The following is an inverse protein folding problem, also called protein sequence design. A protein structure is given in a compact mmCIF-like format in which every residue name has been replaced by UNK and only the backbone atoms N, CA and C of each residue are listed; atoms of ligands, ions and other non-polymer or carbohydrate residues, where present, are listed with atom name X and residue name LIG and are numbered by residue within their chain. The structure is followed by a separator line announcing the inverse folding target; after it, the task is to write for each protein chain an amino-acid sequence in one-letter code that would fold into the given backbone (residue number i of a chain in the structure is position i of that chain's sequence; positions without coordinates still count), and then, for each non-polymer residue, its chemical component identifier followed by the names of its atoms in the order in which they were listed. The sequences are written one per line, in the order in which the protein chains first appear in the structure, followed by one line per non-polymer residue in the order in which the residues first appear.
data_IF_727193305355
#
_entry.id   IF_727193305355
#
_cell.length_a   1.000
_cell.length_b   1.000
_cell.length_c   1.000
_cell.angle_alpha   90.00
_cell.angle_beta   90.00
_cell.angle_gamma   90.00
#
_symmetry.space_group_name_H-M   'P 1'
#
loop_
_entity.id
_entity.type
_entity.pdbx_description
1 polymer ?
#
# COMPACT_ATOMS: atom_id res chain seq x y z
N UNK A 1 -3.97 -19.86 -0.42
CA UNK A 1 -2.59 -18.80 -1.78
C UNK A 1 -1.60 -19.26 -1.83
N UNK A 2 -0.98 -19.47 -3.25
CA UNK A 2 0.39 -19.68 -3.06
C UNK A 2 1.14 -18.26 -3.86
N UNK A 3 2.57 -18.34 -3.13
CA UNK A 3 3.40 -17.39 -3.60
C UNK A 3 4.45 -17.94 -4.11
N UNK A 4 5.24 -17.63 -5.35
CA UNK A 4 6.06 -18.45 -6.22
C UNK A 4 7.38 -17.25 -6.71
N UNK A 5 8.22 -18.08 -6.19
CA UNK A 5 9.67 -17.31 -6.83
C UNK A 5 10.00 -17.87 -8.10
N UNK A 6 9.94 -16.76 -9.23
CA UNK A 6 10.19 -17.42 -10.60
C UNK A 6 11.31 -16.54 -11.23
N UNK A 7 12.08 -17.50 -12.02
CA UNK A 7 13.34 -16.58 -13.27
C UNK A 7 12.59 -16.02 -13.97
N UNK A 8 12.64 -14.96 -14.09
CA UNK A 8 12.11 -14.43 -15.36
C UNK A 8 12.49 -14.58 -16.69
N UNK A 9 13.87 -15.06 -17.16
CA UNK A 9 14.20 -15.11 -18.08
C UNK A 9 13.67 -16.98 -18.22
N UNK A 10 13.90 -18.21 -17.38
CA UNK A 10 12.96 -19.46 -17.56
C UNK A 10 11.73 -19.75 -17.92
N UNK A 11 11.02 -18.70 -17.04
CA UNK A 11 9.93 -19.02 -16.29
C UNK A 11 10.13 -20.42 -14.79
N UNK A 12 10.59 -20.33 -14.72
CA UNK A 12 11.11 -21.74 -14.01
C UNK A 12 10.73 -21.25 -12.26
N UNK A 13 9.90 -21.91 -11.80
CA UNK A 13 9.81 -21.60 -10.31
C UNK A 13 10.70 -22.47 -9.46
N UNK A 14 11.50 -21.39 -8.84
CA UNK A 14 12.77 -21.82 -8.18
C UNK A 14 12.47 -21.68 -6.39
N UNK A 15 11.18 -21.72 -5.81
CA UNK A 15 10.81 -21.46 -4.82
C UNK A 15 8.57 -21.25 -4.59
N UNK A 16 8.36 -22.17 -3.93
CA UNK A 16 6.99 -21.84 -3.31
C UNK A 16 6.69 -21.76 -2.27
N UNK A 17 5.46 -21.03 -1.41
CA UNK A 17 4.89 -20.95 -0.71
C UNK A 17 3.85 -21.55 -0.30
N UNK A 18 3.46 -22.06 0.40
CA UNK A 18 2.12 -22.24 -0.02
C UNK A 18 1.61 -23.06 2.15
N UNK A 19 1.21 -21.80 2.79
CA UNK A 19 1.18 -22.09 3.95
C UNK A 19 -0.59 -22.45 4.18
N UNK A 20 -0.63 -23.04 5.47
CA UNK A 20 -1.73 -23.24 5.47
C UNK A 20 -2.59 -22.49 6.38
N UNK A 21 -3.62 -21.32 5.34
CA UNK A 21 -4.30 -20.34 5.80
C UNK A 21 -5.41 -20.85 7.23
N UNK A 22 -6.15 -21.63 6.99
CA UNK A 22 -6.92 -22.27 8.00
C UNK A 22 -6.20 -22.52 9.69
N UNK A 23 -5.40 -23.58 8.96
CA UNK A 23 -4.54 -23.38 10.25
C UNK A 23 -4.03 -21.91 11.33
N UNK A 24 -3.56 -20.80 10.40
CA UNK A 24 -3.08 -19.87 10.55
C UNK A 24 -4.32 -18.90 11.49
N UNK A 25 -5.09 -18.99 10.97
CA UNK A 25 -6.70 -18.54 11.43
C UNK A 25 -7.73 -18.85 12.45
N UNK A 26 -7.16 -20.76 12.78
CA UNK A 26 -7.47 -20.95 13.97
C UNK A 26 -6.99 -20.71 15.12
N UNK A 27 -5.52 -19.88 14.63
CA UNK A 27 -4.98 -19.42 16.12
C UNK A 27 -5.22 -17.17 16.51
N UNK A 28 -5.87 -17.05 15.40
CA UNK A 28 -7.00 -15.59 16.05
C UNK A 28 -7.96 -16.19 16.75
N UNK A 29 -8.17 -14.71 17.69
CA UNK A 29 -8.83 -14.43 17.96
C UNK A 29 -10.63 -13.95 17.50
N UNK A 30 -11.01 -14.85 17.43
CA UNK A 30 -12.33 -14.49 16.65
C UNK A 30 -13.50 -13.76 17.28
N UNK A 31 -13.26 -13.55 18.82
CA UNK A 31 -13.99 -12.76 19.42
C UNK A 31 -14.63 -10.97 19.53
N UNK A 32 -12.81 -11.06 18.94
CA UNK A 32 -12.79 -9.26 17.55
C UNK A 32 -13.40 -9.71 17.18
N UNK A 33 -14.28 -8.25 17.10
CA UNK A 33 -15.40 -8.27 16.10
C UNK A 33 -14.75 -7.75 14.13
N UNK A 34 -13.40 -7.22 14.09
CA UNK A 34 -12.50 -7.17 13.26
C UNK A 34 -12.02 -8.64 12.40
N UNK A 35 -12.18 -9.41 13.32
CA UNK A 35 -11.74 -11.07 12.73
C UNK A 35 -12.69 -11.86 12.80
N UNK A 36 -13.92 -11.44 12.85
CA UNK A 36 -14.89 -12.71 13.58
C UNK A 36 -15.71 -13.85 12.50
N UNK A 37 -15.10 -13.08 10.76
CA UNK A 37 -15.29 -13.85 9.84
C UNK A 37 -14.32 -14.29 9.09
N UNK A 38 -13.03 -13.98 9.53
CA UNK A 38 -12.03 -14.71 9.44
C UNK A 38 -11.99 -15.75 8.77
N UNK A 39 -12.30 -16.89 9.61
CA UNK A 39 -12.49 -18.45 8.82
C UNK A 39 -12.74 -18.32 7.70
N UNK A 40 -14.83 -17.96 7.64
CA UNK A 40 -14.73 -17.93 6.67
C UNK A 40 -14.39 -17.28 5.23
N UNK A 41 -13.96 -15.81 5.25
CA UNK A 41 -14.04 -15.41 4.10
C UNK A 41 -12.35 -15.01 3.51
N UNK A 42 -11.30 -15.63 4.69
CA UNK A 42 -10.12 -15.58 4.07
C UNK A 42 -9.87 -17.39 4.44
N UNK A 43 -10.34 -18.12 3.93
CA UNK A 43 -9.84 -19.40 4.02
C UNK A 43 -9.20 -19.83 2.68
N UNK A 44 -8.29 -21.18 3.19
CA UNK A 44 -7.32 -21.57 2.65
C UNK A 44 -7.78 -21.39 0.58
N UNK A 45 -9.18 -21.95 0.49
CA UNK A 45 -9.60 -21.72 -0.64
C UNK A 45 -9.78 -20.31 -1.37
N UNK A 46 -10.24 -19.29 -0.53
CA UNK A 46 -10.34 -17.51 -0.83
C UNK A 46 -9.39 -16.71 -0.61
N UNK A 47 -8.38 -17.11 0.56
CA UNK A 47 -7.22 -16.04 0.88
C UNK A 47 -6.19 -15.98 -0.25
N UNK A 48 -6.07 -14.70 -0.90
CA UNK A 48 -5.10 -13.71 -1.51
C UNK A 48 -4.05 -13.73 -0.85
N UNK A 49 -2.64 -14.12 -1.07
CA UNK A 49 -1.55 -13.43 -0.26
C UNK A 49 -0.99 -12.48 -1.34
N UNK A 50 -1.67 -10.87 -1.20
CA UNK A 50 -1.72 -9.76 -1.95
C UNK A 50 -0.24 -9.03 -1.48
N UNK A 51 0.59 -8.34 -2.21
CA UNK A 51 1.60 -8.24 -2.09
C UNK A 51 2.68 -8.29 -0.90
N UNK A 52 3.15 -9.98 -1.14
CA UNK A 52 3.87 -10.42 -0.35
C UNK A 52 5.37 -9.80 -0.24
N UNK A 53 5.76 -9.42 0.60
CA UNK A 53 7.44 -9.55 0.39
C UNK A 53 8.21 -10.63 1.29
N UNK A 54 9.37 -10.59 0.04
CA UNK A 54 10.43 -11.56 0.19
C UNK A 54 11.36 -10.94 1.15
N UNK A 55 12.11 -11.58 2.11
CA UNK A 55 13.24 -10.92 3.08
C UNK A 55 14.40 -11.80 2.26
N UNK A 56 15.43 -11.34 2.58
CA UNK A 56 17.05 -11.74 1.94
C UNK A 56 17.12 -12.96 3.11
N UNK A 57 16.58 -14.06 3.75
CA UNK A 57 16.74 -15.13 4.25
C UNK A 57 15.72 -15.68 4.17
N UNK A 58 14.97 -15.82 2.90
CA UNK A 58 13.86 -16.73 2.25
C UNK A 58 12.26 -16.45 3.51
N UNK A 59 12.44 -15.82 4.27
CA UNK A 59 11.13 -15.41 5.06
C UNK A 59 10.16 -14.76 4.59
N UNK A 60 9.39 -15.25 4.45
CA UNK A 60 7.74 -14.12 3.76
C UNK A 60 6.76 -13.67 4.83
N UNK A 61 6.56 -11.83 4.19
CA UNK A 61 5.68 -11.78 4.88
C UNK A 61 4.38 -11.18 4.17
N UNK A 62 3.23 -11.34 4.47
CA UNK A 62 1.55 -10.72 3.87
C UNK A 62 0.32 -10.50 4.48
N UNK A 63 -0.35 -9.96 4.09
CA UNK A 63 -1.55 -9.60 4.73
C UNK A 63 -2.13 -8.85 4.05
N UNK A 64 -3.81 -9.06 3.68
CA UNK A 64 -4.38 -8.84 3.10
C UNK A 64 -6.00 -8.37 3.85
N UNK A 65 -6.32 -7.66 4.27
CA UNK A 65 -7.22 -7.46 5.04
C UNK A 65 -8.09 -8.84 6.22
N UNK A 66 -6.75 -8.68 6.73
CA UNK A 66 -6.09 -9.93 7.93
C UNK A 66 -5.42 -9.40 8.64
N UNK A 67 -4.71 -10.38 9.45
CA UNK A 67 -3.20 -10.56 10.57
C UNK A 67 -2.74 -10.52 9.52
N UNK A 68 -1.41 -9.39 9.83
CA UNK A 68 -0.19 -9.42 9.48
C UNK A 68 0.55 -10.64 9.86
N UNK A 69 1.21 -11.86 8.31
CA UNK A 69 1.95 -12.64 8.83
C UNK A 69 3.32 -12.58 8.40
N UNK A 70 4.02 -13.66 8.94
CA UNK A 70 5.52 -13.94 8.62
C UNK A 70 5.65 -15.44 8.73
N UNK A 71 6.33 -15.75 7.61
CA UNK A 71 6.04 -17.54 7.54
C UNK A 71 7.82 -17.47 6.93
N UNK A 72 8.69 -18.96 7.01
CA UNK A 72 9.82 -19.18 7.04
C UNK A 72 9.73 -19.74 5.93
N UNK A 73 11.02 -20.52 4.86
CA UNK A 73 10.65 -20.72 3.37
C UNK A 73 10.02 -22.08 3.37
N UNK A 74 9.80 -22.89 4.26
CA UNK A 74 8.94 -24.24 4.41
C UNK A 74 7.19 -23.67 4.42
N UNK A 75 7.03 -22.74 4.44
CA UNK A 75 5.74 -21.92 5.19
C UNK A 75 5.18 -21.59 6.37
N UNK A 76 5.93 -22.23 7.35
CA UNK A 76 5.88 -22.57 8.85
C UNK A 76 5.74 -20.91 9.53
N UNK A 77 4.60 -20.95 10.14
CA UNK A 77 4.24 -19.39 10.74
C UNK A 77 5.72 -19.34 11.77
N UNK A 78 6.05 -18.15 11.54
CA UNK A 78 7.00 -17.38 12.70
C UNK A 78 6.47 -16.24 13.34
N UNK A 79 5.72 -15.92 13.24
CA UNK A 79 4.97 -14.67 13.55
C UNK A 79 3.25 -14.10 13.19
N UNK A 80 2.32 -13.38 13.56
CA UNK A 80 1.10 -13.08 12.79
C UNK A 80 1.14 -11.97 14.29
N UNK A 81 0.59 -11.11 13.48
CA UNK A 81 -0.12 -9.86 14.60
C UNK A 81 -1.63 -9.33 14.00
N UNK A 82 -2.10 -9.91 14.97
CA UNK A 82 -3.97 -8.94 14.48
C UNK A 82 -4.15 -7.77 15.42
N UNK A 83 -3.18 -7.11 15.87
CA UNK A 83 -3.34 -5.75 16.61
C UNK A 83 -4.41 -4.95 15.53
N UNK A 84 -4.27 -5.53 14.34
CA UNK A 84 -5.11 -4.16 12.97
C UNK A 84 -5.50 -5.13 12.18
N UNK A 85 -6.22 -4.92 11.21
CA UNK A 85 -6.84 -5.38 10.08
C UNK A 85 -5.85 -4.71 8.91
N UNK A 86 -4.68 -5.21 8.60
CA UNK A 86 -3.70 -5.00 7.56
C UNK A 86 -3.96 -4.95 6.21
N UNK A 87 -3.80 -3.89 5.33
CA UNK A 87 -4.00 -3.98 4.14
C UNK A 87 -2.98 -3.76 3.13
N UNK A 88 -3.24 -3.43 2.31
CA UNK A 88 -2.02 -3.13 0.97
C UNK A 88 -0.66 -3.50 1.08
N UNK A 89 0.26 -2.25 0.39
CA UNK A 89 1.27 -2.38 0.83
C UNK A 89 2.16 -2.39 1.80
N UNK A 90 3.55 -3.72 1.78
CA UNK A 90 4.17 -3.98 3.26
C UNK A 90 5.40 -3.35 2.58
N UNK A 91 6.01 -2.27 3.43
CA UNK A 91 7.24 -2.29 2.70
C UNK A 91 8.10 -1.94 4.46
N UNK A 92 9.25 -2.33 4.37
CA UNK A 92 10.82 -2.96 5.32
C UNK A 92 12.09 -1.44 5.40
N UNK A 93 12.06 -0.99 6.53
CA UNK A 93 12.60 0.03 6.68
C UNK A 93 14.03 -0.51 6.80
N UNK A 94 15.15 0.24 7.19
CA UNK A 94 16.82 0.12 6.66
C UNK A 94 16.67 -0.86 8.10
N UNK A 95 16.17 -0.65 9.34
CA UNK A 95 16.51 -1.41 10.64
C UNK A 95 15.72 -2.96 10.52
N UNK A 96 15.19 -3.24 9.72
CA UNK A 96 14.06 -4.31 8.97
C UNK A 96 12.72 -4.14 10.03
N UNK A 97 12.31 -2.96 10.47
CA UNK A 97 11.15 -2.74 10.49
C UNK A 97 10.19 -2.41 9.48
N UNK A 98 9.06 -2.78 9.99
CA UNK A 98 8.25 -3.08 8.52
C UNK A 98 6.89 -1.98 9.21
N UNK A 99 6.67 -1.35 7.63
CA UNK A 99 5.87 -0.29 8.11
C UNK A 99 4.37 -0.47 6.62
N UNK A 100 3.25 -0.74 7.17
CA UNK A 100 1.72 -1.26 6.90
C UNK A 100 0.51 -0.25 7.04
N UNK A 101 -0.14 -0.38 5.89
CA UNK A 101 -1.68 0.01 6.55
C UNK A 101 -2.51 -0.61 7.12
N UNK A 102 -3.35 -0.10 7.80
CA UNK A 102 -4.31 -0.82 8.70
C UNK A 102 -5.53 0.09 8.81
N UNK A 103 -6.23 -0.48 9.24
CA UNK A 103 -7.97 0.48 9.87
C UNK A 103 -7.36 0.08 11.43
N UNK A 104 -7.85 1.14 12.10
CA UNK A 104 -7.63 1.37 13.03
C UNK A 104 -9.74 0.67 13.84
N UNK A 105 -9.40 -0.01 15.06
CA UNK A 105 -10.73 -0.27 15.90
C UNK A 105 -10.42 -0.40 16.97
N UNK A 106 -11.24 0.40 17.88
CA UNK A 106 -11.82 1.51 17.53
C UNK A 106 -11.81 2.71 16.60
N UNK A 107 -12.25 3.43 15.92
CA UNK A 107 -11.65 4.52 15.14
C UNK A 107 -11.30 5.58 15.82
N UNK A 108 -10.20 6.18 15.68
CA UNK A 108 -9.64 7.42 16.14
C UNK A 108 -10.87 8.79 16.41
N UNK A 109 -11.70 8.84 15.22
CA UNK A 109 -12.88 9.80 15.21
C UNK A 109 -14.14 9.13 15.68
N UNK A 110 -14.50 9.96 16.77
CA UNK A 110 -16.13 9.42 17.30
C UNK A 110 -16.91 8.88 16.32
N UNK A 111 -17.14 7.62 16.31
CA UNK A 111 -18.37 6.83 16.03
C UNK A 111 -19.75 7.23 15.40
N UNK A 112 -20.40 8.58 16.40
CA UNK A 112 -21.09 8.90 16.53
C UNK A 112 -21.16 10.28 15.53
N UNK A 113 -20.01 10.52 14.69
CA UNK A 113 -19.11 11.49 13.72
C UNK A 113 -19.58 10.30 12.46
N UNK A 114 -18.98 9.46 12.12
CA UNK A 114 -17.90 8.66 10.95
C UNK A 114 -19.25 7.47 11.00
N UNK A 115 -19.79 7.05 11.91
CA UNK A 115 -20.84 5.94 11.91
C UNK A 115 -19.77 4.11 11.65
N UNK A 116 -20.36 3.43 11.90
CA UNK A 116 -19.79 2.01 11.92
C UNK A 116 -19.41 1.55 10.37
N UNK A 117 -19.35 2.19 9.37
CA UNK A 117 -18.52 1.34 8.35
C UNK A 117 -17.55 2.18 7.86
N UNK A 118 -16.83 3.36 8.62
CA UNK A 118 -15.83 4.21 8.59
C UNK A 118 -14.31 3.21 8.48
N UNK A 119 -13.77 3.45 7.57
CA UNK A 119 -12.03 3.03 7.39
C UNK A 119 -11.72 4.39 7.93
N UNK A 120 -10.87 3.79 9.20
CA UNK A 120 -9.55 4.65 9.77
C UNK A 120 -8.20 4.49 9.48
N UNK A 121 -8.00 4.54 8.60
CA UNK A 121 -6.47 4.16 8.16
C UNK A 121 -5.71 4.82 8.89
N UNK A 122 -4.80 4.08 8.60
CA UNK A 122 -3.45 4.21 9.76
C UNK A 122 -1.89 3.84 9.31
N UNK A 123 -0.80 4.66 9.67
CA UNK A 123 0.17 3.93 9.37
C UNK A 123 0.38 3.58 10.53
N UNK A 124 1.15 1.90 10.61
CA UNK A 124 1.71 1.34 11.61
C UNK A 124 3.21 1.03 11.23
N UNK A 125 3.62 0.93 12.67
CA UNK A 125 4.85 0.45 12.20
C UNK A 125 5.25 -0.60 13.24
N UNK A 126 5.88 -2.00 12.59
CA UNK A 126 5.78 -3.55 13.58
C UNK A 126 7.42 -3.73 13.60
N UNK A 127 8.09 -3.99 14.23
CA UNK A 127 8.93 -4.30 14.70
C UNK A 127 9.67 -5.73 13.55
N UNK A 128 10.51 -6.47 13.53
CA UNK A 128 11.15 -7.30 13.08
C UNK A 128 9.97 -8.63 13.64
N UNK A 129 9.96 -8.37 15.24
CA UNK A 129 8.96 -9.31 15.65
C UNK A 129 7.94 -9.42 15.92
N UNK A 130 7.05 -8.79 14.67
CA UNK A 130 6.27 -8.59 15.06
C UNK A 130 5.29 -7.54 15.72
N UNK A 131 6.06 -7.00 16.72
CA UNK A 131 5.60 -6.16 17.53
C UNK A 131 5.08 -4.54 16.89
N UNK A 132 4.15 -4.04 17.18
CA UNK A 132 3.40 -2.63 16.78
C UNK A 132 4.91 -1.75 18.13
N UNK A 133 5.27 -1.02 16.97
CA UNK A 133 6.36 0.30 17.77
C UNK A 133 5.37 1.41 17.56
N UNK A 134 4.88 1.67 15.96
CA UNK A 134 4.26 3.09 16.16
C UNK A 134 2.85 2.85 15.54
N UNK A 135 1.90 3.47 15.67
CA UNK A 135 0.62 3.40 15.19
C UNK A 135 0.10 5.19 15.03
N UNK A 136 -0.32 5.61 14.28
CA UNK A 136 -1.05 6.51 13.83
C UNK A 136 -2.34 6.74 12.79
N UNK A 137 -3.62 7.51 12.92
CA UNK A 137 -4.53 7.31 12.44
C UNK A 137 -4.23 8.37 10.79
N UNK A 138 -4.41 8.11 10.02
CA UNK A 138 -4.34 9.07 8.66
C UNK A 138 -5.53 9.87 8.91
N UNK A 139 -6.49 9.75 9.33
CA UNK A 139 -7.60 11.06 10.00
C UNK A 139 -7.21 12.06 10.80
N UNK A 140 -6.56 11.64 11.89
CA UNK A 140 -5.98 12.49 13.07
C UNK A 140 -4.57 13.49 12.23
N UNK A 141 -3.91 12.40 11.50
CA UNK A 141 -2.88 13.37 10.93
C UNK A 141 -3.35 14.47 10.24
N UNK A 142 -4.65 14.10 9.00
CA UNK A 142 -5.17 15.28 8.33
C UNK A 142 -5.57 16.27 8.94
N UNK A 143 -6.65 15.90 10.07
CA UNK A 143 -7.58 16.85 11.44
C UNK A 143 -6.04 18.03 11.99
N UNK A 144 -5.29 17.05 12.11
CA UNK A 144 -3.87 17.55 13.13
C UNK A 144 -2.99 18.79 12.50
N UNK A 145 -3.17 18.56 10.63
CA UNK A 145 -2.91 19.17 9.93
C UNK A 145 -3.28 20.28 9.21
N UNK A 146 -4.86 21.13 9.64
CA UNK A 146 -5.65 21.15 9.11
C UNK A 146 -5.96 21.42 7.51
N UNK A 147 -6.15 19.83 7.50
CA UNK A 147 -6.37 19.34 6.18
C UNK A 147 -8.00 18.35 6.66
N UNK A 148 -9.05 18.38 7.53
CA UNK A 148 -9.92 17.89 8.19
C UNK A 148 -11.25 18.25 7.27
N UNK A 149 -11.13 18.48 6.04
CA UNK A 149 -11.79 19.08 5.10
C UNK A 149 -12.00 17.65 4.05
N UNK A 150 -10.77 17.47 3.84
CA UNK A 150 -10.57 16.07 3.05
C UNK A 150 -11.73 14.90 3.82
N UNK A 151 -12.38 14.95 4.76
CA UNK A 151 -12.44 14.15 5.57
C UNK A 151 -14.05 14.13 5.49
N UNK A 152 -14.76 15.58 5.65
CA UNK A 152 -16.06 16.33 6.25
C UNK A 152 -16.27 17.06 5.64
N UNK A 153 -16.05 17.23 4.52
CA UNK A 153 -16.46 18.51 3.19
C UNK A 153 -17.56 17.57 2.42
N UNK A 154 -18.70 18.33 2.50
CA UNK A 154 -20.01 17.71 1.65
C UNK A 154 -19.40 17.98 0.45
N UNK A 155 -18.99 17.11 -0.38
CA UNK A 155 -19.13 16.74 -1.63
C UNK A 155 -20.56 16.73 -2.14
N UNK A 156 -20.35 16.05 -3.59
CA UNK A 156 -21.39 16.05 -4.16
C UNK A 156 -22.47 14.51 -3.53
N UNK A 157 -22.76 14.22 -3.43
CA UNK A 157 -23.26 12.59 -2.34
C UNK A 157 -22.64 12.61 -0.77
N UNK A 158 -22.58 13.22 -0.47
CA UNK A 158 -22.21 12.98 1.21
C UNK A 158 -21.17 12.61 2.06
N UNK A 159 -21.59 11.75 3.10
CA UNK A 159 -20.29 11.47 3.57
C UNK A 159 -20.02 10.34 3.07
N UNK A 160 -18.69 9.78 2.86
CA UNK A 160 -17.63 8.93 2.54
C UNK A 160 -17.51 7.90 3.72
N UNK A 161 -17.56 6.57 3.71
CA UNK A 161 -17.25 5.92 4.44
C UNK A 161 -15.77 5.28 4.72
N UNK A 162 -14.73 5.45 3.41
CA UNK A 162 -13.32 5.54 3.22
C UNK A 162 -13.21 6.29 1.99
N UNK A 163 -12.96 7.74 2.73
CA UNK A 163 -12.69 9.26 2.08
C UNK A 163 -10.92 8.91 1.79
N UNK A 164 -10.27 8.38 2.11
CA UNK A 164 -8.99 8.17 2.55
C UNK A 164 -8.62 7.11 1.19
N UNK A 165 -8.48 6.08 1.86
CA UNK A 165 -8.28 4.59 1.16
C UNK A 165 -6.65 5.05 0.94
N UNK A 166 -6.65 4.61 1.95
CA UNK A 166 -4.41 4.33 2.34
C UNK A 166 -3.91 2.85 1.21
N UNK A 167 -3.58 3.27 0.11
CA UNK A 167 -2.73 1.76 -0.35
C UNK A 167 -1.58 2.22 -0.47
N UNK A 168 -0.79 2.64 -0.18
CA UNK A 168 0.86 2.66 0.63
C UNK A 168 1.36 3.81 1.26
N UNK A 169 3.06 2.61 1.65
CA UNK A 169 3.76 3.68 2.93
C UNK A 169 4.88 3.38 2.12
N UNK A 170 5.60 4.52 2.02
CA UNK A 170 6.82 4.25 1.73
C UNK A 170 7.72 4.97 2.40
N UNK A 171 8.74 4.29 3.53
CA UNK A 171 9.69 4.65 4.72
C UNK A 171 10.66 5.21 4.14
N UNK A 172 11.28 6.55 4.93
CA UNK A 172 12.65 7.29 4.41
C UNK A 172 13.50 6.84 5.16
N UNK A 173 14.23 6.22 4.18
CA UNK A 173 15.48 5.43 4.99
C UNK A 173 16.77 6.33 5.21
N UNK A 174 17.18 7.40 4.86
CA UNK A 174 18.06 8.43 4.62
C UNK A 174 17.77 9.74 4.63
N UNK A 175 18.23 11.17 5.43
CA UNK A 175 18.19 12.14 5.21
C UNK A 175 18.78 13.01 3.58
N UNK A 176 18.26 13.85 2.85
CA UNK A 176 18.40 14.44 2.02
C UNK A 176 18.11 15.98 2.65
N UNK A 177 18.00 16.68 1.56
CA UNK A 177 17.59 18.19 1.49
C UNK A 177 16.04 18.29 1.29
N UNK A 178 15.02 17.32 1.08
CA UNK A 178 13.75 17.33 0.74
C UNK A 178 12.83 16.29 2.29
N UNK A 179 13.67 15.62 2.44
CA UNK A 179 13.29 14.64 3.89
C UNK A 179 14.09 14.25 4.57
N UNK A 180 14.01 13.75 6.01
CA UNK A 180 14.79 13.43 6.69
C UNK A 180 14.05 11.70 7.41
N UNK A 181 15.42 11.19 7.55
CA UNK A 181 15.34 9.52 7.83
C UNK A 181 13.83 9.29 8.76
N UNK A 182 13.51 8.66 8.49
CA UNK A 182 11.92 8.14 9.27
C UNK A 182 10.79 8.86 9.74
N UNK A 183 10.68 10.23 8.06
CA UNK A 183 9.82 10.04 7.25
C UNK A 183 9.08 9.23 6.62
N UNK A 184 7.89 9.29 6.23
CA UNK A 184 7.02 8.53 5.39
C UNK A 184 6.29 9.12 3.97
N UNK A 185 6.11 8.61 2.63
CA UNK A 185 5.56 8.80 1.87
C UNK A 185 4.04 7.94 1.76
N UNK A 186 3.27 8.63 2.08
CA UNK A 186 1.84 7.94 2.42
C UNK A 186 1.07 8.37 1.29
N UNK A 187 0.69 7.30 0.49
CA UNK A 187 -0.43 7.14 -0.88
C UNK A 187 -2.33 7.37 -0.07
N UNK A 188 -2.96 8.11 -0.90
CA UNK A 188 -4.17 8.69 -0.92
C UNK A 188 -4.94 8.75 -1.90
N UNK A 189 -5.34 7.28 -2.22
CA UNK A 189 -6.34 6.77 -3.51
C UNK A 189 -6.98 7.64 -3.76
N UNK A 190 -8.09 7.82 -3.00
CA UNK A 190 -9.39 8.26 -2.91
C UNK A 190 -9.48 10.01 -3.03
N UNK A 191 -8.24 10.42 -2.66
CA UNK A 191 -8.04 11.87 -2.59
C UNK A 191 -6.89 12.18 -3.85
N UNK A 192 -6.64 10.96 -4.55
CA UNK A 192 -5.62 10.97 -5.59
C UNK A 192 -4.57 12.07 -5.33
N UNK A 193 -3.57 11.81 -3.96
CA UNK A 193 -2.62 12.84 -3.24
C UNK A 193 -2.00 11.69 -2.67
N UNK A 194 -0.58 12.05 -2.60
CA UNK A 194 0.59 11.58 -1.58
C UNK A 194 0.99 12.24 -0.67
N UNK A 195 1.00 12.16 0.29
CA UNK A 195 1.93 13.07 1.51
C UNK A 195 3.31 12.79 1.51
N UNK A 196 3.94 13.76 2.41
CA UNK A 196 5.01 13.38 3.21
C UNK A 196 4.70 13.92 4.30
N UNK A 197 5.09 12.47 5.00
CA UNK A 197 4.43 13.09 6.65
C UNK A 197 5.48 12.52 7.58
N UNK A 198 6.05 13.34 9.00
CA UNK A 198 6.99 13.73 9.60
C UNK A 198 6.91 13.18 11.17
N UNK A 199 6.67 11.51 10.85
CA UNK A 199 6.16 11.36 12.14
C UNK A 199 6.80 11.96 14.13
N UNK A 200 7.90 12.48 13.76
CA UNK A 200 8.67 12.70 14.65
C UNK A 200 8.20 14.30 15.19
N UNK A 201 7.38 14.77 14.42
CA UNK A 201 7.10 16.58 14.34
C UNK A 201 5.98 16.17 14.35
N UNK A 202 4.84 14.77 13.71
CA UNK A 202 3.13 14.78 13.48
C UNK A 202 2.86 15.65 12.33
N UNK A 203 3.82 15.92 11.73
CA UNK A 203 3.67 17.06 10.53
C UNK A 203 3.80 16.97 9.11
N UNK A 204 2.93 16.92 8.22
CA UNK A 204 2.60 16.95 6.92
C UNK A 204 3.70 18.38 5.99
N UNK A 205 5.10 17.60 5.41
CA UNK A 205 5.64 18.44 5.21
C UNK A 205 5.69 18.93 3.42
N UNK A 206 5.31 17.98 2.87
CA UNK A 206 4.88 18.33 1.41
C UNK A 206 3.60 16.99 1.19
N UNK A 207 3.14 17.70 -0.32
CA UNK A 207 1.77 17.32 -0.60
C UNK A 207 1.51 17.42 -1.86
N UNK A 208 1.70 16.29 -2.79
CA UNK A 208 1.36 16.20 -4.85
C UNK A 208 0.13 15.86 -4.71
N UNK A 209 -0.37 16.50 -5.22
CA UNK A 209 -1.79 16.27 -5.94
C UNK A 209 -2.23 16.94 -7.47
N UNK A 210 -3.00 16.37 -8.21
CA UNK A 210 -3.55 17.14 -9.80
C UNK A 210 -2.69 16.56 -10.78
N UNK A 211 -1.92 15.40 -10.47
CA UNK A 211 -0.74 14.49 -11.33
C UNK A 211 -1.49 13.22 -11.44
N UNK A 212 -1.98 12.65 -10.44
CA UNK A 212 -2.34 11.15 -10.22
C UNK A 212 -4.01 10.80 -10.36
N UNK A 213 -4.56 10.01 -10.22
CA UNK A 213 -5.94 9.80 -10.06
C UNK A 213 -5.77 7.99 -9.73
N UNK A 214 -6.23 8.09 -8.46
CA UNK A 214 -6.13 6.97 -7.76
C UNK A 214 -5.17 5.96 -7.71
N UNK A 215 -4.19 6.77 -8.09
CA UNK A 215 -2.46 6.13 -7.64
C UNK A 215 -2.26 5.15 -6.43
N UNK A 216 -1.30 3.79 -7.09
CA UNK A 216 -0.87 3.42 -6.34
C UNK A 216 0.34 3.30 -6.25
N UNK A 217 1.21 2.51 -5.48
CA UNK A 217 2.62 2.74 -5.32
C UNK A 217 3.86 3.57 -5.43
N UNK A 218 4.30 4.45 -4.52
CA UNK A 218 5.30 5.09 -4.30
C UNK A 218 6.69 4.38 -3.69
N UNK A 219 7.53 4.99 -4.61
CA UNK A 219 8.93 4.84 -4.60
C UNK A 219 9.88 5.63 -3.95
N UNK A 220 10.60 5.67 -3.52
CA UNK A 220 11.90 6.26 -3.32
C UNK A 220 12.98 6.07 -4.81
N UNK A 221 12.99 6.55 -5.34
CA UNK A 221 14.32 6.97 -6.67
C UNK A 221 15.89 6.98 -6.23
N UNK A 222 15.97 7.92 -5.67
CA UNK A 222 17.22 8.75 -5.41
C UNK A 222 16.85 9.58 -4.19
N UNK A 223 18.07 10.91 -3.95
CA UNK A 223 17.98 11.72 -2.87
C UNK A 223 16.77 12.68 -3.02
N UNK A 224 16.35 12.85 -4.53
CA UNK A 224 15.43 14.31 -4.67
C UNK A 224 13.85 13.54 -5.52
N UNK A 225 14.26 12.18 -5.91
CA UNK A 225 12.71 11.68 -6.95
C UNK A 225 12.15 10.69 -6.19
N UNK A 226 10.69 10.70 -6.46
CA UNK A 226 10.50 9.08 -6.59
C UNK A 226 9.50 8.96 -7.57
N UNK A 227 8.90 7.47 -7.77
CA UNK A 227 7.92 7.22 -8.53
C UNK A 227 6.62 7.19 -8.25
N UNK A 228 5.81 7.16 -9.13
CA UNK A 228 4.17 6.66 -8.49
C UNK A 228 3.53 6.29 -9.81
N UNK A 229 2.71 4.91 -9.35
CA UNK A 229 2.13 4.02 -10.37
C UNK A 229 0.94 4.81 -10.59
N UNK A 230 0.44 5.43 -11.15
CA UNK A 230 -0.75 5.89 -11.76
C UNK A 230 -1.93 5.37 -12.06
N UNK A 231 -2.78 5.06 -11.68
CA UNK A 231 -3.87 3.71 -12.05
C UNK A 231 -4.59 4.87 -13.21
N UNK A 232 -4.98 5.84 -13.43
CA UNK A 232 -5.85 7.02 -14.41
C UNK A 232 -7.05 6.41 -14.55
N UNK A 233 -7.47 5.95 -13.26
CA UNK A 233 -8.35 5.76 -12.68
C UNK A 233 -9.72 7.06 -11.98
N UNK A 234 -10.58 6.88 -13.00
CA UNK A 234 -11.56 8.21 -12.55
C UNK A 234 -13.07 7.72 -12.97
N UNK A 235 -13.52 8.74 -11.82
CA UNK A 235 -15.17 8.59 -11.92
C UNK A 235 -16.39 9.32 -12.84
N UNK A 236 -16.33 8.24 -13.95
CA UNK A 236 -17.35 9.57 -15.07
C UNK A 236 -18.95 8.87 -14.74
N UNK A 237 -20.19 9.74 -15.24
CA UNK A 237 -21.55 9.42 -15.42
C UNK A 237 -21.42 7.65 -15.88
N UNK A 238 -20.93 7.07 -16.66
CA UNK A 238 -20.97 6.21 -16.99
C UNK A 238 -20.73 4.92 -16.04
N UNK A 239 -19.61 5.20 -15.13
CA UNK A 239 -18.89 4.43 -14.61
C UNK A 239 -17.48 4.73 -13.94
N UNK A 240 -16.94 3.98 -13.15
CA UNK A 240 -15.24 3.92 -13.18
C UNK A 240 -14.57 3.39 -14.12
N UNK A 241 -13.55 3.69 -14.99
CA UNK A 241 -12.72 3.03 -15.84
C UNK A 241 -11.09 3.98 -15.61
N UNK A 242 -10.32 3.17 -16.14
CA UNK A 242 -9.19 3.88 -16.47
C UNK A 242 -9.34 5.12 -17.90
N UNK A 243 -8.67 6.33 -17.72
CA UNK A 243 -9.13 6.96 -18.84
C UNK A 243 -7.67 7.28 -19.16
N UNK A 244 -7.41 6.41 -20.64
CA UNK A 244 -6.17 6.32 -21.25
C UNK A 244 -5.77 5.01 -20.78
N UNK A 245 -4.52 5.26 -20.43
CA UNK A 245 -3.51 4.31 -20.12
C UNK A 245 -3.03 4.43 -18.69
N UNK A 246 -2.95 3.46 -18.04
CA UNK A 246 -1.51 3.55 -16.71
C UNK A 246 -0.73 4.80 -16.56
N UNK A 247 0.16 5.20 -16.12
CA UNK A 247 1.28 5.52 -16.34
C UNK A 247 2.19 5.54 -14.80
N UNK A 248 3.64 5.36 -15.10
CA UNK A 248 4.33 6.03 -14.34
C UNK A 248 5.34 6.94 -13.98
N UNK A 249 4.75 8.06 -13.20
CA UNK A 249 4.88 9.07 -13.25
C UNK A 249 6.45 9.54 -11.75
N UNK A 250 7.30 10.05 -12.38
CA UNK A 250 8.39 10.42 -11.59
C UNK A 250 7.92 11.94 -10.65
N UNK A 251 8.19 12.39 -9.80
CA UNK A 251 8.23 14.03 -9.35
C UNK A 251 9.82 13.84 -9.09
N UNK A 252 10.15 15.23 -9.04
CA UNK A 252 11.40 15.72 -8.91
C UNK A 252 11.54 16.87 -7.87
N UNK A 253 12.19 16.31 -6.61
CA UNK A 253 11.43 17.61 -5.30
C UNK A 253 12.43 18.74 -6.19
N UNK A 254 13.21 18.81 -6.80
CA UNK A 254 14.32 20.05 -7.19
C UNK A 254 13.84 20.54 -8.18
N UNK A 255 13.19 20.27 -8.93
CA UNK A 255 12.71 21.05 -10.34
C UNK A 255 11.21 20.99 -10.30
N UNK A 256 10.23 20.30 -9.02
CA UNK A 256 9.22 20.51 -8.97
C UNK A 256 8.52 20.39 -9.94
N UNK A 257 8.98 19.08 -10.61
CA UNK A 257 8.39 18.78 -12.15
C UNK A 257 7.63 17.12 -11.81
N UNK A 258 6.94 17.28 -12.86
CA UNK A 258 6.18 15.67 -12.79
C UNK A 258 6.12 15.35 -14.55
N UNK A 259 7.18 14.43 -14.66
CA UNK A 259 7.31 14.08 -16.05
C UNK A 259 6.90 12.19 -15.85
N UNK A 260 6.07 11.56 -17.19
CA UNK A 260 5.96 10.17 -17.51
C UNK A 260 7.10 9.63 -18.13
N UNK A 261 7.64 8.32 -17.14
CA UNK A 261 8.18 7.32 -17.58
C UNK A 261 8.15 6.39 -18.07
N UNK A 262 8.44 6.15 -19.51
CA UNK A 262 8.33 4.98 -20.96
C UNK A 262 6.89 5.09 -21.21
N UNK A 263 6.16 6.26 -21.20
CA UNK A 263 4.74 6.70 -21.77
C UNK A 263 4.51 5.65 -23.05
N UNK A 264 5.46 5.97 -23.26
CA UNK A 264 4.63 5.04 -25.31
C UNK A 264 4.63 3.97 -25.27
N UNK A 265 6.19 3.52 -24.53
CA UNK A 265 5.71 1.65 -23.60
C UNK A 265 4.57 1.15 -23.38
N UNK A 266 3.96 2.09 -22.17
CA UNK A 266 3.02 1.75 -21.55
C UNK A 266 1.34 1.83 -21.98
N UNK A 267 1.93 2.82 -23.36
CA UNK A 267 0.87 2.85 -24.36
C UNK A 267 0.33 1.76 -25.40
N UNK A 268 2.09 1.78 -25.65
CA UNK A 268 1.95 0.36 -26.90
C UNK A 268 1.47 -1.23 -26.40
N UNK A 269 1.61 -1.34 -24.92
CA UNK A 269 1.25 -2.02 -24.51
C UNK A 269 0.00 -2.40 -23.85
N UNK A 270 -0.62 -1.43 -24.38
CA UNK A 270 -1.91 -0.53 -23.38
C UNK A 270 -2.23 -1.57 -21.94
N UNK A 271 -1.37 -0.59 -21.25
CA UNK A 271 -1.04 -1.08 -19.64
C UNK A 271 -2.52 -0.47 -19.18
N UNK A 272 -3.22 -1.33 -18.32
CA UNK A 272 -4.57 -0.80 -17.73
C UNK A 272 -4.94 -1.25 -16.45
N UNK A 273 -4.58 -1.22 -15.06
CA UNK A 273 -5.16 -2.13 -13.94
C UNK A 273 -5.87 -0.47 -13.48
N UNK A 274 -7.62 -1.14 -12.95
CA UNK A 274 -8.23 0.20 -12.62
C UNK A 274 -7.82 0.59 -11.37
N UNK A 275 -7.01 -0.64 -9.89
CA UNK A 275 -6.89 -0.06 -9.16
C UNK A 275 -5.81 -1.38 -8.97
N UNK A 276 -5.17 -1.11 -7.45
CA UNK A 276 -4.12 -1.94 -7.35
C UNK A 276 -2.82 -1.80 -8.24
N UNK A 277 -1.95 -2.94 -8.62
CA UNK A 277 -0.68 -2.73 -9.57
C UNK A 277 0.36 -2.06 -9.01
N UNK A 278 1.50 -2.54 -8.92
CA UNK A 278 2.99 -1.70 -8.43
C UNK A 278 3.83 -1.30 -9.83
N UNK A 279 4.81 -0.66 -9.40
CA UNK A 279 5.67 -0.61 -10.58
C UNK A 279 6.97 -0.06 -10.04
N UNK A 280 8.09 -1.19 -10.33
CA UNK A 280 9.34 -0.60 -9.62
C UNK A 280 10.86 -0.42 -11.48
N UNK A 281 11.41 0.60 -10.96
CA UNK A 281 12.16 1.50 -12.10
C UNK A 281 13.33 0.67 -11.53
N UNK A 282 14.24 -0.03 -11.72
CA UNK A 282 15.42 -0.58 -11.65
C UNK A 282 16.32 -0.04 -11.46
N UNK A 283 17.96 0.07 -11.32
CA UNK A 283 18.79 0.39 -11.15
C UNK A 283 19.81 0.52 -12.61
N UNK A 284 19.45 -0.10 -13.41
CA UNK A 284 19.94 -0.02 -14.72
C UNK A 284 18.77 0.85 -15.80
N UNK A 285 17.93 1.35 -14.91
CA UNK A 285 16.36 2.63 -15.70
C UNK A 285 15.28 1.05 -16.33
N UNK A 286 15.66 -0.49 -16.59
CA UNK A 286 14.68 -1.06 -16.84
C UNK A 286 13.14 -1.14 -15.72
N UNK A 287 12.35 -1.01 -16.13
CA UNK A 287 10.64 -0.80 -15.90
C UNK A 287 9.65 -2.09 -15.46
N UNK A 288 9.56 -2.77 -14.38
CA UNK A 288 8.73 -4.32 -14.15
C UNK A 288 7.70 -3.10 -13.40
N UNK A 289 6.54 -3.93 -13.81
CA UNK A 289 4.84 -3.47 -14.17
C UNK A 289 4.22 -4.72 -13.54
N UNK A 290 3.91 -4.73 -12.44
CA UNK A 290 2.43 -5.80 -12.04
C UNK A 290 1.00 -5.05 -12.24
N UNK A 291 0.21 -5.06 -13.56
CA UNK A 291 -1.27 -5.52 -14.18
C UNK A 291 -2.25 -6.26 -13.32
N UNK A 292 -2.36 -6.03 -12.13
CA UNK A 292 -3.28 -6.81 -11.42
C UNK A 292 -4.24 -7.38 -11.49
N UNK A 293 -5.33 -6.46 -12.10
CA UNK A 293 -6.89 -6.53 -13.05
C UNK A 293 -6.36 -7.37 -14.26
N UNK A 294 -5.13 -7.40 -14.67
CA UNK A 294 -5.01 -7.50 -16.35
C UNK A 294 -4.31 -8.80 -16.39
N UNK A 295 -4.16 -9.25 -14.93
CA UNK A 295 -2.85 -10.24 -14.63
C UNK A 295 -1.86 -10.77 -15.68
N UNK A 296 -1.55 -9.48 -16.00
CA UNK A 296 -0.04 -9.64 -16.52
C UNK A 296 1.18 -8.89 -15.58
N UNK A 297 1.97 -9.34 -16.14
CA UNK A 297 3.80 -8.95 -15.87
C UNK A 297 4.42 -8.34 -16.64
N UNK A 298 4.67 -7.10 -16.63
CA UNK A 298 5.52 -6.66 -17.99
C UNK A 298 6.92 -6.44 -17.17
N UNK A 299 8.26 -6.35 -18.61
CA UNK A 299 8.91 -5.83 -18.15
C UNK A 299 9.27 -5.13 -19.61
N UNK A 300 10.13 -3.75 -19.41
CA UNK A 300 10.62 -3.04 -20.00
C UNK A 300 11.97 -2.54 -19.92
N UNK A 301 12.62 -2.49 -21.14
CA UNK A 301 14.25 -2.58 -20.83
C UNK A 301 14.58 -1.72 -22.34
#
# INVERSE_FOLDING_TARGET
GVVELIDLRTFKILHSWNPDIDLLNSLIDTTNEEFKYLQRDSSNKRSLLVHPILLNNGELMFGWEAPLRKIDSCSNLIWQNADNNFHHSIEVDHEGNIWVSGYLYPTSIPIEKVGKAFKDDAIVKISPKGKVLFQKSVSEILIENDMEYLLFSIGTVGFDSDPIHQNDIQPVNRTTSFWEKGDVFISLANQSMILLYRPSANKIIWKGTGHTYYQHDVDILDEYRISIFNNNSKSFSAGNLVDGNNEVIIYDFKTNLYTSYLKESLVREDVRTFSQGTSQILNNGDLFIEETNGARTLFFN
#
